data_IF_747270605170
#
_entry.id   IF_747270605170
#
_cell.length_a   1.000
_cell.length_b   1.000
_cell.length_c   1.000
_cell.angle_alpha   90.00
_cell.angle_beta   90.00
_cell.angle_gamma   90.00
#
_symmetry.space_group_name_H-M   'P 1'
#
loop_
_entity.id
_entity.type
_entity.pdbx_description
1 polymer ?
#
# COMPACT_ATOMS: atom_id res chain seq x y z
N UNK A 1 10.32 -0.13 -0.95
CA UNK A 1 11.45 -0.20 0.57
C UNK A 1 10.55 -0.25 1.68
N UNK A 2 11.03 -1.74 2.45
CA UNK A 2 10.82 -2.06 3.54
C UNK A 2 11.63 -0.99 4.48
N UNK A 3 11.39 -0.84 5.83
CA UNK A 3 11.54 0.32 6.66
C UNK A 3 13.58 0.18 6.96
N UNK A 4 13.74 -0.81 6.98
CA UNK A 4 15.57 -1.64 7.25
C UNK A 4 15.47 -1.41 5.56
N UNK A 5 15.60 -0.97 4.56
CA UNK A 5 16.12 -1.44 3.14
C UNK A 5 16.37 -2.84 2.22
N UNK A 6 15.99 -3.66 3.48
CA UNK A 6 16.17 -5.35 3.00
C UNK A 6 15.50 -5.94 2.30
N UNK A 7 13.88 -5.07 1.97
CA UNK A 7 13.16 -5.50 1.51
C UNK A 7 12.44 -5.14 0.05
N UNK A 8 11.62 -5.01 -0.76
CA UNK A 8 11.33 -4.09 -1.63
C UNK A 8 9.88 -4.91 -2.23
N UNK A 9 8.69 -4.04 -2.29
CA UNK A 9 7.32 -4.38 -2.39
C UNK A 9 7.14 -3.63 -3.65
N UNK A 10 6.24 -4.14 -4.24
CA UNK A 10 5.66 -4.27 -6.01
C UNK A 10 4.49 -4.82 -5.69
N UNK A 11 3.56 -3.24 -6.61
CA UNK A 11 2.15 -3.79 -6.50
C UNK A 11 2.10 -4.87 -8.18
N UNK A 12 1.50 -5.73 -8.59
CA UNK A 12 1.04 -6.32 -9.46
C UNK A 12 -0.43 -6.28 -9.69
N UNK A 13 -1.20 -5.58 -10.69
CA UNK A 13 -2.40 -5.57 -11.54
C UNK A 13 -2.31 -5.90 -12.77
N UNK A 14 -1.86 -7.27 -12.51
CA UNK A 14 -2.00 -7.72 -13.86
C UNK A 14 -3.43 -8.34 -14.37
N UNK A 15 -4.11 -8.49 -13.40
CA UNK A 15 -6.06 -8.66 -13.62
C UNK A 15 -5.98 -7.93 -15.08
N UNK A 16 -5.84 -6.70 -15.08
CA UNK A 16 -6.18 -5.61 -16.06
C UNK A 16 -5.72 -6.67 -17.65
N UNK A 17 -4.67 -7.19 -17.47
CA UNK A 17 -4.00 -7.86 -18.74
C UNK A 17 -4.11 -9.15 -18.76
N UNK A 18 -4.46 -10.08 -17.56
CA UNK A 18 -4.51 -11.62 -17.58
C UNK A 18 -5.67 -12.05 -17.18
N UNK A 19 -6.38 -13.04 -17.71
CA UNK A 19 -7.44 -13.12 -17.20
C UNK A 19 -7.53 -14.16 -15.90
N UNK A 20 -6.46 -14.37 -15.41
CA UNK A 20 -6.08 -15.66 -14.30
C UNK A 20 -5.05 -14.64 -13.02
N UNK A 21 -4.52 -13.01 -13.63
CA UNK A 21 -3.80 -12.69 -12.35
C UNK A 21 -4.82 -12.45 -11.37
N UNK A 22 -4.10 -11.76 -9.82
CA UNK A 22 -4.32 -11.31 -8.71
C UNK A 22 -4.14 -9.90 -8.79
N UNK A 23 -4.84 -9.03 -8.09
CA UNK A 23 -4.39 -7.82 -7.25
C UNK A 23 -3.70 -8.07 -5.98
N UNK A 24 -1.97 -7.97 -6.10
CA UNK A 24 -0.86 -8.17 -4.88
C UNK A 24 0.00 -7.48 -4.91
N UNK A 25 0.44 -7.68 -3.79
CA UNK A 25 1.34 -7.60 -3.75
C UNK A 25 2.66 -8.21 -3.78
N UNK A 26 3.62 -8.02 -4.33
CA UNK A 26 5.06 -9.21 -4.33
C UNK A 26 6.33 -8.31 -2.91
N UNK A 27 7.01 -9.10 -2.16
CA UNK A 27 7.82 -9.16 -1.26
C UNK A 27 8.79 -9.74 -1.87
N UNK A 28 10.36 -8.76 -2.13
CA UNK A 28 11.66 -9.48 -2.74
C UNK A 28 12.51 -9.48 -1.63
N UNK A 29 13.11 -10.07 -1.21
CA UNK A 29 14.48 -9.89 -0.45
C UNK A 29 15.60 -9.02 -1.35
N UNK A 30 15.92 -7.61 -0.75
CA UNK A 30 16.91 -7.21 -1.45
C UNK A 30 18.61 -7.01 -1.18
N UNK A 31 19.30 -7.86 -1.64
CA UNK A 31 20.88 -7.70 -1.35
C UNK A 31 21.43 -7.04 -2.31
N UNK A 32 21.99 -5.81 -1.93
CA UNK A 32 22.91 -4.89 -2.88
C UNK A 32 21.80 -4.45 -4.02
N UNK A 33 22.23 -4.47 -4.83
CA UNK A 33 20.94 -4.36 -6.31
C UNK A 33 20.16 -5.47 -6.75
N UNK A 34 20.58 -6.54 -6.12
CA UNK A 34 19.65 -7.75 -6.64
C UNK A 34 18.48 -8.09 -5.87
N UNK A 35 17.43 -8.15 -6.49
CA UNK A 35 15.94 -8.47 -5.56
C UNK A 35 16.16 -10.57 -5.82
N UNK A 36 15.78 -10.80 -4.82
CA UNK A 36 16.26 -12.50 -4.71
C UNK A 36 14.49 -13.15 -4.36
N UNK A 37 13.92 -14.46 -4.04
CA UNK A 37 13.22 -14.79 -3.22
C UNK A 37 11.53 -14.11 -3.22
N UNK A 38 11.09 -14.12 -4.22
CA UNK A 38 10.00 -13.34 -4.66
C UNK A 38 8.89 -14.37 -3.69
N UNK A 39 8.13 -13.67 -3.26
CA UNK A 39 6.71 -14.04 -2.66
C UNK A 39 5.46 -13.13 -2.50
N UNK A 40 4.32 -13.53 -2.92
CA UNK A 40 2.99 -13.00 -2.46
C UNK A 40 3.21 -12.75 -1.21
N UNK A 41 3.50 -11.09 -0.68
CA UNK A 41 2.83 -10.88 0.54
C UNK A 41 1.60 -10.78 0.80
N UNK A 42 0.57 -9.60 -0.13
CA UNK A 42 -0.73 -9.37 0.35
C UNK A 42 -1.15 -9.86 -1.09
N UNK A 43 -2.72 -10.13 -0.42
CA UNK A 43 -3.98 -10.15 -1.22
C UNK A 43 -4.61 -9.31 -1.26
N UNK A 44 -4.98 -8.17 -2.29
CA UNK A 44 -6.28 -7.63 -1.90
C UNK A 44 -7.43 -7.78 -1.74
N UNK A 45 -7.79 -8.97 -1.98
CA UNK A 45 -9.13 -9.19 -1.95
C UNK A 45 -9.87 -8.96 -0.30
N UNK A 46 -11.08 -8.32 -0.21
CA UNK A 46 -11.76 -8.54 1.28
C UNK A 46 -12.79 -8.38 0.70
N UNK A 47 -13.76 -9.59 1.43
CA UNK A 47 -15.25 -9.64 1.36
C UNK A 47 -15.62 -9.75 -0.02
N UNK A 48 -14.77 -10.84 -0.78
CA UNK A 48 -14.74 -11.32 -2.08
C UNK A 48 -14.53 -10.12 -3.18
N UNK A 49 -14.27 -9.30 -2.74
CA UNK A 49 -13.72 -7.92 -4.14
C UNK A 49 -12.71 -7.92 -3.67
N UNK A 50 -11.47 -7.63 -4.57
CA UNK A 50 -10.49 -7.12 -5.13
C UNK A 50 -9.86 -6.11 -5.72
N UNK A 51 -9.52 -5.18 -5.00
CA UNK A 51 -9.39 -3.71 -5.22
C UNK A 51 -7.70 -3.92 -5.70
N UNK A 52 -7.31 -2.46 -6.99
CA UNK A 52 -6.05 -2.74 -7.51
C UNK A 52 -5.10 -1.49 -6.64
N UNK A 53 -4.23 -2.64 -6.34
CA UNK A 53 -3.07 -1.78 -5.30
C UNK A 53 -2.25 -0.51 -6.11
N UNK A 54 -2.02 0.64 -5.48
CA UNK A 54 -1.05 1.65 -6.19
C UNK A 54 -0.34 2.29 -5.31
N UNK A 55 -0.41 3.48 -5.29
CA UNK A 55 0.79 3.61 -4.52
C UNK A 55 1.22 3.26 -2.83
N UNK A 56 2.25 3.01 -2.47
CA UNK A 56 2.92 2.50 -1.43
C UNK A 56 3.62 3.07 -0.24
N UNK A 57 3.51 3.08 0.56
CA UNK A 57 4.45 4.06 1.66
C UNK A 57 4.41 2.71 3.15
N UNK A 58 6.31 2.85 3.70
CA UNK A 58 5.65 1.96 5.23
C UNK A 58 5.91 2.93 6.02
N UNK A 59 5.75 2.41 7.16
CA UNK A 59 5.75 3.39 8.32
C UNK A 59 7.03 2.81 9.50
N UNK A 60 7.16 3.40 10.36
CA UNK A 60 8.39 3.02 10.94
C UNK A 60 8.06 1.82 11.65
N UNK A 61 7.26 1.23 11.65
CA UNK A 61 7.26 -0.24 12.39
C UNK A 61 6.94 -1.35 11.42
N UNK A 62 7.33 -0.84 10.06
CA UNK A 62 7.37 -1.65 8.93
C UNK A 62 6.25 -2.14 7.92
N UNK A 63 4.74 -1.29 9.11
CA UNK A 63 3.66 -1.61 8.15
C UNK A 63 3.56 -1.31 6.67
N UNK A 64 2.83 -1.55 5.94
CA UNK A 64 2.82 -1.40 4.57
C UNK A 64 0.94 -0.65 4.00
N UNK A 65 1.48 0.71 4.20
CA UNK A 65 0.63 1.59 3.56
C UNK A 65 0.07 1.38 2.03
N UNK A 66 -0.77 0.99 1.43
CA UNK A 66 -1.84 0.83 0.13
C UNK A 66 -2.59 1.80 0.19
N UNK A 67 -2.23 2.37 -1.28
CA UNK A 67 -3.70 3.17 -2.17
C UNK A 67 -4.47 1.85 -2.83
N UNK A 68 -5.60 2.39 -2.37
CA UNK A 68 -6.58 0.97 -3.50
C UNK A 68 -7.84 1.56 -3.50
N UNK A 69 -8.29 0.75 -4.80
CA UNK A 69 -9.50 1.38 -4.90
C UNK A 69 -9.87 0.60 -6.20
N UNK A 70 -11.24 1.30 -7.00
CA UNK A 70 -11.79 0.67 -8.37
C UNK A 70 -12.58 -0.25 -7.53
N UNK A 71 -13.36 -0.40 -6.80
CA UNK A 71 -14.66 -1.38 -5.83
C UNK A 71 -15.69 -0.19 -5.64
N UNK A 72 -15.43 0.64 -5.22
CA UNK A 72 -16.34 1.58 -4.47
C UNK A 72 -16.35 1.28 -3.12
N UNK A 73 -17.69 1.77 -2.19
CA UNK A 73 -17.58 2.22 -1.13
C UNK A 73 -17.49 1.29 -0.25
N UNK A 74 -16.96 1.31 0.87
CA UNK A 74 -16.39 -0.05 1.82
C UNK A 74 -15.13 -0.59 1.73
N UNK A 75 -14.53 -0.15 0.64
CA UNK A 75 -13.00 -0.32 -0.01
C UNK A 75 -12.29 0.21 -0.35
N UNK A 76 -12.80 1.37 -1.36
CA UNK A 76 -11.54 2.57 -1.68
C UNK A 76 -11.03 3.35 -0.29
N UNK A 77 -9.61 3.53 -1.07
CA UNK A 77 -9.15 4.67 -0.15
C UNK A 77 -7.80 3.77 0.30
N UNK A 78 -7.08 3.76 1.19
CA UNK A 78 -5.91 2.93 2.03
C UNK A 78 -5.80 2.08 2.87
N UNK A 79 -5.52 0.89 2.47
CA UNK A 79 -5.26 -0.15 3.08
C UNK A 79 -4.19 -0.40 3.49
N UNK A 80 -4.13 -0.99 4.90
CA UNK A 80 -2.77 -0.92 5.74
C UNK A 80 -2.45 -2.28 6.33
N UNK A 81 -1.85 -2.90 6.24
CA UNK A 81 -1.29 -4.27 6.49
C UNK A 81 0.55 -4.21 7.26
N UNK A 82 0.11 -5.26 8.18
CA UNK A 82 1.29 -5.41 8.82
C UNK A 82 2.50 -5.95 8.62
N UNK A 83 3.84 -6.19 8.94
CA UNK A 83 5.06 -6.92 7.81
C UNK A 83 5.06 -7.84 7.22
N UNK A 84 3.88 -8.54 7.71
CA UNK A 84 3.53 -10.42 7.39
C UNK A 84 2.20 -10.39 6.47
N UNK A 85 1.95 -9.43 6.23
CA UNK A 85 1.11 -8.99 5.07
C UNK A 85 -0.52 -9.13 5.84
N UNK A 86 -0.62 -9.39 7.33
CA UNK A 86 -2.12 -9.38 7.47
C UNK A 86 -2.93 -7.65 7.09
N UNK A 87 -4.23 -7.80 6.76
CA UNK A 87 -4.87 -6.02 7.15
C UNK A 87 -4.94 -6.16 8.52
N UNK A 88 -4.95 -4.93 8.75
CA UNK A 88 -4.99 -4.18 10.38
C UNK A 88 -5.70 -3.41 10.13
N UNK A 89 -5.76 -2.61 9.06
CA UNK A 89 -6.79 -1.23 8.73
C UNK A 89 -7.00 -1.07 7.54
N UNK A 90 -7.64 0.39 7.88
CA UNK A 90 -8.65 1.05 6.10
C UNK A 90 -8.40 1.94 7.00
N UNK A 91 -8.15 3.20 6.07
CA UNK A 91 -9.16 4.29 5.42
C UNK A 91 -9.80 4.82 4.48
N UNK A 92 -11.19 4.78 4.47
CA UNK A 92 -11.83 4.69 3.75
C UNK A 92 -12.09 6.17 2.97
N UNK A 93 -11.89 6.10 1.62
CA UNK A 93 -12.47 7.51 0.77
C UNK A 93 -13.44 7.39 -0.34
N UNK A 94 -14.57 8.39 -0.65
CA UNK A 94 -15.35 8.36 -1.01
C UNK A 94 -15.11 7.95 -2.44
N UNK A 95 -13.64 8.11 -2.70
CA UNK A 95 -12.78 7.46 -3.69
C UNK A 95 -11.84 6.71 -3.93
N UNK A 96 -11.42 6.55 -4.77
CA UNK A 96 -10.04 5.29 -5.43
C UNK A 96 -9.16 6.17 -5.06
N UNK A 97 -8.10 5.87 -4.28
CA UNK A 97 -6.81 6.36 -3.57
C UNK A 97 -5.69 5.77 -4.71
N UNK A 98 -4.92 6.69 -5.78
CA UNK A 98 -4.10 6.45 -6.19
C UNK A 98 -2.96 6.39 -5.79
N UNK A 99 -2.25 7.01 -4.73
CA UNK A 99 -0.85 7.41 -4.28
C UNK A 99 -0.92 8.40 -3.13
N UNK A 100 -0.26 8.14 -1.81
CA UNK A 100 -0.06 8.51 -0.74
C UNK A 100 1.60 8.88 -0.14
N UNK A 101 1.60 9.62 0.59
CA UNK A 101 2.87 10.07 1.21
C UNK A 101 2.70 10.29 2.46
N UNK A 102 3.83 9.94 3.60
CA UNK A 102 3.76 10.81 5.14
C UNK A 102 4.36 12.21 5.26
N UNK A 103 4.06 13.11 5.66
CA UNK A 103 4.46 14.49 5.45
C UNK A 103 4.31 15.06 6.70
N UNK A 104 4.78 16.71 7.13
CA UNK A 104 4.45 17.83 7.73
C UNK A 104 5.76 17.13 8.57
N UNK A 105 5.88 18.01 9.52
CA UNK A 105 7.40 17.99 10.48
C UNK A 105 7.58 16.98 11.19
N UNK A 106 6.64 16.11 11.45
CA UNK A 106 6.62 15.39 12.34
C UNK A 106 6.38 13.79 11.49
N UNK A 107 6.39 13.95 10.22
CA UNK A 107 6.01 12.76 9.37
C UNK A 107 5.23 11.68 10.14
N UNK A 108 3.53 12.29 10.35
CA UNK A 108 2.85 11.98 10.87
C UNK A 108 1.25 12.20 10.07
N UNK A 109 1.54 13.12 8.69
CA UNK A 109 0.79 13.28 8.52
C UNK A 109 0.19 12.92 7.31
N UNK A 110 -0.41 11.78 6.87
CA UNK A 110 -0.72 11.01 5.80
C UNK A 110 -1.54 11.80 4.59
N UNK A 111 -0.86 12.18 3.48
CA UNK A 111 -1.39 12.93 1.76
C UNK A 111 -1.97 11.62 1.44
N UNK A 112 -3.23 11.91 0.75
CA UNK A 112 -3.93 10.64 -0.02
C UNK A 112 -4.03 11.80 -1.12
N UNK A 113 -3.55 11.00 -2.39
CA UNK A 113 -4.10 11.85 -3.88
C UNK A 113 -4.76 10.72 -4.30
N UNK A 114 -6.45 10.94 -4.52
CA UNK A 114 -7.54 10.67 -4.81
C UNK A 114 -7.74 10.88 -6.41
N UNK A 115 -8.89 10.32 -7.10
CA UNK A 115 -9.16 10.75 -8.06
C UNK A 115 -9.46 11.91 -8.79
N UNK A 116 -10.18 12.76 -7.77
CA UNK A 116 -10.57 14.54 -8.09
C UNK A 116 -10.19 15.06 -6.92
N UNK A 117 -9.43 14.41 -5.78
CA UNK A 117 -9.39 15.08 -4.57
C UNK A 117 -7.78 15.08 -3.96
N UNK A 118 -7.66 16.02 -3.34
CA UNK A 118 -6.29 15.19 -1.80
C UNK A 118 -7.14 15.15 -0.53
N UNK A 119 -6.32 14.38 0.11
CA UNK A 119 -6.67 13.93 1.65
C UNK A 119 -5.57 14.33 2.16
N UNK A 120 -5.62 14.38 3.72
CA UNK A 120 -4.93 14.09 5.09
C UNK A 120 -6.07 14.03 6.07
N UNK A 121 -4.87 13.32 6.79
CA UNK A 121 -5.03 13.01 8.17
C UNK A 121 -3.57 13.04 9.01
N UNK A 122 -4.01 13.07 10.30
CA UNK A 122 -3.46 12.85 11.21
C UNK A 122 -3.01 11.19 11.82
N UNK A 123 -1.82 10.24 11.76
CA UNK A 123 -1.93 8.96 12.15
C UNK A 123 -0.93 9.05 13.40
N UNK A 124 -0.57 7.91 14.18
CA UNK A 124 -0.06 7.81 15.24
C UNK A 124 1.65 7.55 15.22
N UNK A 125 1.44 6.78 13.87
CA UNK A 125 2.98 6.42 13.23
C UNK A 125 3.54 7.24 12.35
N UNK A 126 4.75 7.42 12.29
CA UNK A 126 5.23 8.13 10.80
C UNK A 126 5.90 7.32 9.99
N UNK A 127 6.00 8.33 8.75
CA UNK A 127 6.85 7.26 7.33
C UNK A 127 8.22 7.06 7.73
N UNK A 128 8.43 5.76 7.47
CA UNK A 128 9.82 5.49 7.57
C UNK A 128 10.91 6.16 6.95
N UNK A 129 10.68 6.70 6.07
CA UNK A 129 11.92 6.92 5.19
C UNK A 129 11.24 8.46 4.64
N UNK A 130 12.36 9.49 4.40
CA UNK A 130 12.40 10.49 4.04
C UNK A 130 11.93 10.59 2.31
N UNK A 131 10.80 11.28 2.02
CA UNK A 131 10.42 11.22 0.63
C UNK A 131 10.70 12.56 -0.12
#
# INVERSE_FOLDING_TARGET
FSHDYKKVYVCDTGITHYPNAKNIVWQYDLNGDKLSNPRTLIDMTLDGKSGFPDGMRVDIDGNIWVGAGWVGPGYDGVQVFAPDGQRIGQILLPETCANLTFGGKKRNRLFMTASQSLYAVYVETRGAHNC
#
